data_IF_643199766760
#
_entry.id   IF_643199766760
#
_cell.length_a   1.000
_cell.length_b   1.000
_cell.length_c   1.000
_cell.angle_alpha   90.00
_cell.angle_beta   90.00
_cell.angle_gamma   90.00
#
_symmetry.space_group_name_H-M   'P 1'
#
loop_
_entity.id
_entity.type
_entity.pdbx_description
1 polymer ?
#
# COMPACT_ATOMS: atom_id res chain seq x y z
N UNK A 1 18.16 -38.40 8.26
CA UNK A 1 19.14 -37.04 7.66
C UNK A 1 19.55 -36.80 8.83
N UNK A 2 21.56 -35.78 8.37
CA UNK A 2 22.14 -35.70 9.53
C UNK A 2 21.48 -35.42 10.37
N UNK A 3 22.21 -34.98 11.82
CA UNK A 3 21.96 -34.19 12.73
C UNK A 3 22.36 -32.66 12.25
N UNK A 4 21.65 -31.39 12.65
CA UNK A 4 21.71 -30.07 12.52
C UNK A 4 23.46 -29.39 13.55
N UNK A 5 24.26 -29.39 12.53
CA UNK A 5 25.33 -28.81 13.45
C UNK A 5 24.56 -27.72 14.14
N UNK A 6 25.18 -27.90 15.49
CA UNK A 6 25.01 -26.30 16.54
C UNK A 6 25.27 -25.19 15.87
N UNK A 7 24.52 -24.25 15.96
CA UNK A 7 25.06 -22.77 15.60
C UNK A 7 25.21 -21.85 17.19
N UNK A 8 25.80 -20.89 16.69
CA UNK A 8 25.99 -19.98 18.39
C UNK A 8 24.57 -19.17 18.47
N UNK A 9 24.04 -18.88 20.11
CA UNK A 9 22.82 -18.12 20.20
C UNK A 9 22.86 -17.14 19.43
N UNK A 10 21.87 -16.14 19.30
CA UNK A 10 21.54 -15.06 18.53
C UNK A 10 22.11 -13.77 19.65
N UNK A 11 21.73 -14.50 21.04
CA UNK A 11 22.03 -13.12 21.95
C UNK A 11 23.42 -13.07 21.71
N UNK A 12 23.86 -11.43 21.77
CA UNK A 12 24.97 -10.74 21.88
C UNK A 12 25.44 -11.36 23.74
N UNK A 13 26.75 -11.82 23.20
CA UNK A 13 27.63 -12.16 24.25
C UNK A 13 26.68 -13.62 24.96
N UNK A 14 26.20 -14.22 24.64
CA UNK A 14 25.42 -15.63 25.21
C UNK A 14 26.44 -16.58 24.29
N UNK A 15 27.30 -17.66 25.32
CA UNK A 15 28.66 -18.64 24.21
C UNK A 15 27.97 -19.88 24.25
N UNK A 16 26.21 -19.78 24.34
CA UNK A 16 25.29 -21.31 24.39
C UNK A 16 25.22 -21.03 23.05
N UNK A 17 25.27 -22.76 22.48
CA UNK A 17 24.53 -23.31 21.11
C UNK A 17 23.53 -23.72 21.33
N UNK A 18 22.98 -23.45 19.89
CA UNK A 18 21.54 -24.63 19.60
C UNK A 18 21.48 -25.02 18.46
N UNK A 19 20.63 -26.00 18.21
CA UNK A 19 20.47 -26.73 16.76
C UNK A 19 18.72 -26.22 16.23
N UNK A 20 18.52 -25.40 17.18
CA UNK A 20 16.75 -24.94 16.90
C UNK A 20 16.59 -23.39 15.83
N UNK A 21 15.98 -23.88 14.64
CA UNK A 21 15.67 -23.13 13.87
C UNK A 21 15.61 -21.49 14.11
N UNK A 22 15.37 -21.61 15.22
CA UNK A 22 14.76 -19.77 15.60
C UNK A 22 16.44 -19.24 15.48
N UNK A 23 17.23 -20.00 16.14
CA UNK A 23 18.77 -19.85 16.59
C UNK A 23 18.69 -18.73 17.55
N UNK A 24 18.45 -19.49 19.28
CA UNK A 24 18.40 -19.10 20.27
C UNK A 24 18.45 -20.82 21.33
N UNK A 25 19.54 -20.18 22.37
CA UNK A 25 19.44 -21.38 23.33
C UNK A 25 18.35 -22.19 23.91
N UNK A 26 18.26 -23.26 25.26
CA UNK A 26 16.91 -23.01 25.56
C UNK A 26 17.04 -21.55 26.58
N UNK A 27 17.70 -21.31 27.49
CA UNK A 27 17.81 -19.85 28.05
C UNK A 27 17.09 -18.70 27.34
N UNK A 28 17.41 -18.97 26.24
CA UNK A 28 17.36 -18.00 24.83
C UNK A 28 15.74 -18.32 24.82
N UNK A 29 15.16 -19.34 24.46
CA UNK A 29 13.83 -19.65 23.82
C UNK A 29 12.91 -18.39 23.69
N UNK A 30 12.29 -17.60 24.65
CA UNK A 30 11.80 -16.77 25.30
C UNK A 30 11.89 -15.74 23.69
N UNK A 31 13.07 -15.53 23.16
CA UNK A 31 13.43 -14.55 22.51
C UNK A 31 13.21 -14.48 20.65
N UNK A 32 12.83 -15.96 20.86
CA UNK A 32 12.38 -16.91 19.38
C UNK A 32 10.86 -16.24 18.96
N UNK A 33 10.32 -15.44 19.78
CA UNK A 33 8.67 -14.95 19.94
C UNK A 33 8.25 -14.69 18.18
N UNK A 34 7.70 -15.55 17.85
CA UNK A 34 7.24 -14.66 16.63
C UNK A 34 6.12 -13.85 16.65
N UNK A 35 6.11 -12.84 17.90
CA UNK A 35 5.17 -11.78 18.29
C UNK A 35 6.03 -10.70 18.06
N UNK A 36 7.08 -10.31 17.88
CA UNK A 36 8.00 -8.93 17.83
C UNK A 36 8.08 -8.96 15.78
N UNK A 37 8.07 -9.68 15.16
CA UNK A 37 7.94 -9.94 13.75
C UNK A 37 6.54 -9.68 13.64
N UNK A 38 5.18 -10.19 14.13
CA UNK A 38 3.68 -9.89 13.86
C UNK A 38 3.53 -8.51 14.21
N UNK A 39 3.85 -8.03 15.47
CA UNK A 39 4.13 -6.61 15.93
C UNK A 39 4.67 -5.98 15.27
N UNK A 40 5.81 -5.69 14.57
CA UNK A 40 6.56 -4.85 13.07
C UNK A 40 5.57 -4.76 12.06
N UNK A 41 4.80 -6.42 11.57
CA UNK A 41 4.31 -6.22 10.69
C UNK A 41 2.99 -5.36 11.05
N UNK A 42 2.21 -5.45 12.17
CA UNK A 42 1.12 -5.01 12.34
C UNK A 42 1.46 -3.20 12.43
N UNK A 43 2.86 -2.61 13.00
CA UNK A 43 3.35 -1.40 12.68
C UNK A 43 3.67 -0.60 10.83
N UNK A 44 3.64 -1.82 10.70
CA UNK A 44 4.18 -1.36 8.77
C UNK A 44 2.51 -0.84 8.68
N UNK A 45 1.25 -1.30 8.83
CA UNK A 45 0.29 -1.24 8.71
C UNK A 45 -0.38 -1.97 7.52
N UNK A 46 -1.78 -2.33 6.91
CA UNK A 46 -2.09 -2.97 5.77
C UNK A 46 -1.14 -2.36 4.41
N UNK A 47 -0.50 -3.52 3.85
CA UNK A 47 0.25 -3.26 2.62
C UNK A 47 -1.16 -3.05 1.10
N UNK A 48 -1.85 -2.14 1.42
CA UNK A 48 -3.09 -2.10 1.00
C UNK A 48 -3.00 -2.42 -0.59
N UNK A 49 -2.00 -2.03 -1.52
CA UNK A 49 -1.54 -1.90 -2.37
C UNK A 49 -1.51 -3.64 -3.32
N UNK A 50 -1.13 -4.83 -2.04
CA UNK A 50 -1.05 -5.58 -2.03
C UNK A 50 -2.45 -7.04 -2.20
N UNK A 51 -3.04 -6.15 -1.84
CA UNK A 51 -4.54 -6.73 -0.94
C UNK A 51 -4.96 -7.59 -2.49
N UNK A 52 -6.25 -8.60 -2.44
CA UNK A 52 -6.40 -9.14 -3.48
C UNK A 52 -7.70 -8.07 -3.48
N UNK A 53 -8.38 -7.87 -2.89
CA UNK A 53 -9.52 -6.65 -2.78
C UNK A 53 -9.25 -5.50 -3.41
N UNK A 54 -8.04 -5.23 -3.29
CA UNK A 54 -7.30 -3.19 -4.07
C UNK A 54 -7.14 -3.70 -5.00
N UNK A 55 -6.43 -5.19 -5.63
CA UNK A 55 -6.15 -5.60 -6.98
C UNK A 55 -7.88 -5.54 -8.07
N UNK A 56 -8.46 -6.29 -7.36
CA UNK A 56 -9.78 -6.19 -8.00
C UNK A 56 -10.49 -4.84 -8.17
N UNK A 57 -10.57 -4.49 -7.61
CA UNK A 57 -11.40 -2.95 -7.43
C UNK A 57 -10.04 -2.13 -8.43
N UNK A 58 -9.10 -2.33 -8.18
CA UNK A 58 -8.05 -1.33 -9.50
C UNK A 58 -8.80 -1.85 -10.86
N UNK A 59 -9.30 -2.90 -11.33
CA UNK A 59 -9.59 -3.58 -12.35
C UNK A 59 -11.09 -2.74 -12.78
N UNK A 60 -11.57 -2.84 -11.93
CA UNK A 60 -13.22 -2.15 -12.03
C UNK A 60 -12.71 -0.92 -12.31
N UNK A 61 -11.87 -0.18 -11.68
CA UNK A 61 -11.91 1.24 -11.64
C UNK A 61 -11.14 1.39 -13.31
N UNK A 62 -9.99 0.48 -13.54
CA UNK A 62 -9.61 0.92 -15.09
C UNK A 62 -10.98 0.55 -16.09
N UNK A 63 -11.47 -0.10 -15.93
CA UNK A 63 -12.89 -0.46 -16.98
C UNK A 63 -13.70 0.86 -17.08
N UNK A 64 -13.96 1.16 -15.79
CA UNK A 64 -15.21 1.97 -16.08
C UNK A 64 -14.47 3.36 -16.93
N UNK A 65 -13.17 4.20 -16.24
CA UNK A 65 -12.51 4.94 -16.84
C UNK A 65 -11.91 4.50 -18.64
N UNK A 66 -12.34 3.27 -18.87
CA UNK A 66 -12.08 2.86 -19.87
C UNK A 66 -10.76 2.84 -20.34
N UNK A 67 -9.92 2.74 -19.98
CA UNK A 67 -8.59 2.93 -19.48
C UNK A 67 -7.87 4.21 -19.95
N UNK A 68 -9.00 5.56 -19.51
CA UNK A 68 -8.38 6.85 -20.32
C UNK A 68 -8.29 7.88 -18.78
N UNK A 69 -7.32 8.59 -18.93
CA UNK A 69 -6.71 9.49 -17.27
C UNK A 69 -8.26 10.70 -17.20
N UNK A 70 -9.17 10.70 -16.12
CA UNK A 70 -9.87 11.05 -16.05
C UNK A 70 -9.41 12.26 -15.77
N UNK A 71 -8.86 12.77 -14.42
CA UNK A 71 -8.03 13.75 -14.64
C UNK A 71 -7.97 14.58 -15.83
N UNK A 72 -7.29 13.85 -17.05
CA UNK A 72 -7.37 15.24 -18.40
C UNK A 72 -8.20 14.88 -19.23
N UNK A 73 -9.49 14.06 -18.88
CA UNK A 73 -10.72 14.20 -19.41
C UNK A 73 -11.40 15.02 -18.94
N UNK A 74 -11.81 15.64 -17.59
CA UNK A 74 -12.36 16.20 -16.80
C UNK A 74 -11.75 17.66 -16.47
N UNK A 75 -10.67 18.02 -17.45
CA UNK A 75 -10.01 20.03 -17.36
C UNK A 75 -10.87 20.51 -18.31
N UNK A 76 -10.62 21.67 -18.08
CA UNK A 76 -11.74 22.71 -18.79
C UNK A 76 -10.67 22.68 -20.30
N UNK A 77 -9.71 22.44 -20.87
CA UNK A 77 -9.30 22.01 -21.81
C UNK A 77 -9.09 20.11 -21.85
N UNK A 78 -10.13 19.74 -22.16
CA UNK A 78 -9.67 18.21 -22.06
C UNK A 78 -9.03 17.25 -23.32
N UNK A 79 -7.71 16.88 -22.34
CA UNK A 79 -6.81 15.87 -23.38
C UNK A 79 -7.69 14.15 -23.04
N UNK A 80 -7.56 13.71 -24.28
CA UNK A 80 -7.36 11.75 -24.33
C UNK A 80 -6.27 11.12 -24.01
N UNK A 81 -5.85 10.90 -22.76
CA UNK A 81 -4.58 10.37 -22.75
C UNK A 81 -5.03 9.30 -22.02
N UNK A 82 -4.32 7.91 -22.34
CA UNK A 82 -4.78 6.95 -21.63
C UNK A 82 -3.85 7.21 -20.30
N UNK A 83 -4.65 6.21 -18.91
CA UNK A 83 -4.16 6.48 -17.53
C UNK A 83 -3.34 4.81 -17.32
N UNK A 84 -2.48 5.03 -15.97
CA UNK A 84 -1.76 3.86 -16.12
C UNK A 84 -1.82 3.26 -14.34
N UNK A 85 -2.36 4.71 -13.20
CA UNK A 85 -2.26 4.60 -12.65
C UNK A 85 -3.55 4.31 -11.53
N UNK A 86 -4.52 3.65 -10.53
CA UNK A 86 -5.22 3.73 -9.98
C UNK A 86 -4.67 4.73 -8.93
N UNK A 87 -5.56 5.56 -8.35
CA UNK A 87 -4.94 6.81 -7.99
C UNK A 87 -6.03 7.02 -6.65
N UNK A 88 -6.06 6.84 -5.64
CA UNK A 88 -6.49 7.57 -4.24
C UNK A 88 -7.10 8.75 -4.49
N UNK A 89 -8.38 9.81 -4.44
CA UNK A 89 -8.49 11.08 -3.91
C UNK A 89 -7.83 11.75 -3.15
N UNK A 90 -8.45 11.04 -2.12
CA UNK A 90 -7.96 10.87 -0.47
C UNK A 90 -7.20 9.39 -0.25
N UNK A 91 -5.43 10.52 0.14
CA UNK A 91 -4.49 9.11 0.38
C UNK A 91 -5.39 8.33 1.64
N UNK A 92 -4.72 6.99 1.24
CA UNK A 92 -4.61 6.31 2.73
C UNK A 92 -4.05 6.90 4.23
N UNK A 93 -3.01 7.64 3.84
CA UNK A 93 -2.74 8.05 4.76
C UNK A 93 -3.00 9.35 5.40
N UNK A 94 -4.56 9.80 4.66
CA UNK A 94 -5.25 11.03 5.43
C UNK A 94 -6.79 9.84 5.74
N UNK A 95 -7.35 8.80 5.47
CA UNK A 95 -7.96 8.21 5.87
C UNK A 95 -8.68 7.44 4.55
N UNK A 96 -8.18 8.06 3.55
CA UNK A 96 -8.65 7.62 1.87
C UNK A 96 -9.05 5.89 2.19
N UNK A 97 -9.81 5.43 1.43
CA UNK A 97 -10.62 4.21 0.94
C UNK A 97 -10.41 3.73 -0.33
N UNK A 98 -10.29 2.63 -0.37
CA UNK A 98 -10.71 2.27 -1.97
C UNK A 98 -12.02 1.54 -2.54
N UNK A 99 -12.84 2.60 -1.81
CA UNK A 99 -14.13 3.27 -2.15
C UNK A 99 -14.12 3.57 -3.82
N UNK A 100 -14.54 3.29 -4.63
CA UNK A 100 -15.17 3.82 -6.12
C UNK A 100 -14.66 5.18 -6.30
N UNK A 101 -15.98 6.22 -5.24
CA UNK A 101 -16.05 6.95 -4.83
C UNK A 101 -14.86 8.16 -4.84
N UNK A 102 -13.96 7.20 -4.29
CA UNK A 102 -12.28 7.76 -3.41
C UNK A 102 -11.27 6.96 -4.23
N UNK A 103 -11.42 6.65 -5.44
CA UNK A 103 -10.38 6.22 -6.47
C UNK A 103 -10.67 6.94 -8.22
N UNK A 104 -9.50 7.28 -8.91
CA UNK A 104 -9.83 7.50 -10.08
C UNK A 104 -8.86 6.57 -10.58
N UNK A 105 -8.95 7.03 -12.18
CA UNK A 105 -7.44 6.46 -12.88
C UNK A 105 -6.83 7.27 -13.88
N UNK A 106 -5.93 7.94 -13.40
CA UNK A 106 -5.15 8.87 -13.72
C UNK A 106 -3.67 8.02 -14.91
N UNK A 107 -2.92 9.32 -15.80
CA UNK A 107 -1.65 8.84 -16.45
C UNK A 107 -0.41 9.02 -15.08
N UNK A 108 0.13 8.52 -15.50
CA UNK A 108 1.89 8.75 -14.36
C UNK A 108 2.29 9.89 -14.67
N UNK A 109 2.00 11.20 -15.21
CA UNK A 109 2.54 12.55 -14.96
C UNK A 109 1.30 12.98 -13.93
N UNK A 110 -0.04 12.88 -14.43
CA UNK A 110 -1.00 13.32 -13.38
C UNK A 110 -0.40 12.67 -12.07
N UNK A 111 -0.86 11.77 -11.57
CA UNK A 111 -0.70 10.72 -10.44
C UNK A 111 0.67 11.43 -9.96
N UNK A 112 1.63 11.61 -10.73
CA UNK A 112 3.29 12.13 -9.57
C UNK A 112 2.72 13.84 -9.26
N UNK A 113 1.66 14.95 -10.42
CA UNK A 113 1.75 15.78 -9.67
C UNK A 113 1.22 15.51 -8.62
N UNK A 114 -0.17 15.01 -8.62
CA UNK A 114 -0.87 14.61 -7.46
C UNK A 114 0.11 14.20 -6.16
N UNK A 115 0.49 13.51 -6.28
CA UNK A 115 1.15 13.15 -5.02
C UNK A 115 2.60 13.97 -4.24
N UNK A 116 2.89 15.06 -5.57
CA UNK A 116 3.75 15.96 -4.77
C UNK A 116 3.14 17.00 -4.07
N UNK A 117 1.38 17.44 -4.55
CA UNK A 117 1.58 18.43 -4.48
C UNK A 117 0.49 18.10 -2.81
N UNK A 118 -0.03 17.08 -2.99
CA UNK A 118 -0.96 16.75 -1.79
C UNK A 118 -0.45 16.85 -0.84
N UNK A 119 1.29 16.40 -0.59
CA UNK A 119 1.84 15.92 0.93
C UNK A 119 1.41 16.86 1.85
N UNK A 120 1.29 18.44 1.73
CA UNK A 120 0.68 19.39 2.93
C UNK A 120 -0.35 19.94 2.46
N UNK A 121 -1.35 19.33 2.30
CA UNK A 121 -2.49 19.54 1.96
C UNK A 121 -3.40 18.99 2.89
N UNK A 122 -4.62 19.69 3.23
CA UNK A 122 -5.70 19.27 4.27
C UNK A 122 -6.75 18.24 2.79
N UNK A 123 -7.44 17.24 4.05
CA UNK A 123 -8.49 16.46 2.81
C UNK A 123 -9.52 17.54 2.49
N UNK A 124 -9.54 18.56 2.36
CA UNK A 124 -10.60 19.44 2.08
C UNK A 124 -10.54 19.66 0.53
N UNK A 125 -8.72 20.25 0.75
CA UNK A 125 -8.41 21.03 0.06
C UNK A 125 -8.43 19.74 -1.77
N UNK A 126 -7.98 18.62 -1.27
CA UNK A 126 -7.76 17.54 -1.90
C UNK A 126 -8.78 16.83 -2.71
N UNK A 127 -10.25 17.65 -2.09
CA UNK A 127 -11.47 16.97 -2.49
C UNK A 127 -12.26 17.91 -3.07
N UNK A 128 -11.42 19.07 -2.72
CA UNK A 128 -11.94 20.27 -3.65
C UNK A 128 -11.45 20.36 -5.47
N UNK A 129 -10.38 20.21 -5.21
CA UNK A 129 -9.22 19.80 -6.32
C UNK A 129 -9.56 18.45 -7.30
N UNK A 130 -9.36 17.46 -6.81
CA UNK A 130 -9.76 15.80 -7.24
C UNK A 130 -10.74 14.98 -7.19
N UNK A 131 -11.82 15.62 -6.09
CA UNK A 131 -13.11 14.78 -5.86
C UNK A 131 -14.35 14.88 -7.07
N UNK A 132 -14.12 15.45 -8.17
CA UNK A 132 -14.84 16.00 -9.36
C UNK A 132 -14.04 14.76 -10.30
N UNK A 133 -13.21 13.71 -9.80
CA UNK A 133 -12.26 12.54 -10.86
C UNK A 133 -13.10 11.13 -10.02
N UNK A 134 -13.54 11.10 -9.40
CA UNK A 134 -13.96 10.22 -8.53
C UNK A 134 -14.76 9.22 -9.66
N UNK A 135 -14.43 7.71 -9.51
CA UNK A 135 -15.31 6.66 -10.51
C UNK A 135 -16.47 6.62 -9.96
N UNK A 136 -17.54 7.35 -10.40
CA UNK A 136 -19.11 6.86 -10.07
C UNK A 136 -19.77 5.60 -10.55
N UNK A 137 -20.79 5.40 -9.85
CA UNK A 137 -21.45 3.76 -10.04
C UNK A 137 -22.56 4.52 -10.98
N UNK A 138 -22.69 5.46 -11.29
CA UNK A 138 -23.58 5.64 -12.07
C UNK A 138 -22.89 5.85 -13.88
N UNK A 139 -22.84 4.94 -14.10
CA UNK A 139 -23.12 4.19 -15.67
C UNK A 139 -23.98 3.31 -15.83
#
# INVERSE_FOLDING_TARGET
MPAAIPKRCRVQGCGNKTTQRHGYCEEHAHQASWGKYQKQQLRKGKRVYQTKEYKHTREIVKTKARCLCINCLTQPKPIVKSGSVCEHIVPVAKGGTEELSNLSWFCESCANFKTGWEKNKTVKAILEKYGHTAINLNS
#
